data_IF_779604340248
#
_entry.id   IF_779604340248
#
_cell.length_a   1.000
_cell.length_b   1.000
_cell.length_c   1.000
_cell.angle_alpha   90.00
_cell.angle_beta   90.00
_cell.angle_gamma   90.00
#
_symmetry.space_group_name_H-M   'P 1'
#
loop_
_entity.id
_entity.type
_entity.pdbx_description
1 polymer ?
#
# COMPACT_ATOMS: atom_id res chain seq x y z
N UNK A 1 40.37 -20.65 16.06
CA UNK A 1 39.45 -21.54 15.48
C UNK A 1 37.80 -20.74 15.48
N UNK A 2 37.05 -20.94 14.50
CA UNK A 2 35.69 -20.87 14.13
C UNK A 2 35.62 -20.10 12.68
N UNK A 3 35.40 -20.63 11.73
CA UNK A 3 35.26 -20.37 10.39
C UNK A 3 33.73 -20.27 9.96
N UNK A 4 33.14 -18.87 9.34
CA UNK A 4 31.85 -18.86 8.82
C UNK A 4 31.58 -19.29 7.51
N UNK A 5 31.27 -20.26 6.84
CA UNK A 5 30.74 -20.99 5.98
C UNK A 5 29.69 -19.75 5.27
N UNK A 6 29.89 -19.32 4.38
CA UNK A 6 28.75 -18.85 3.45
C UNK A 6 27.96 -20.03 2.26
N UNK A 7 26.71 -20.26 3.12
CA UNK A 7 25.70 -20.59 2.40
C UNK A 7 25.03 -19.78 0.95
N UNK A 8 25.32 -20.20 -0.16
CA UNK A 8 24.65 -19.49 -1.76
C UNK A 8 23.51 -19.74 -1.65
N UNK A 9 22.43 -18.96 -1.81
CA UNK A 9 21.44 -18.97 -2.14
C UNK A 9 20.76 -19.45 -3.69
N UNK A 10 21.16 -20.63 -3.91
CA UNK A 10 20.14 -21.37 -5.19
C UNK A 10 20.06 -22.40 -5.14
N UNK A 11 19.66 -23.29 -4.08
CA UNK A 11 18.40 -24.37 -3.97
C UNK A 11 17.45 -24.66 -3.56
N UNK A 12 16.79 -23.39 -3.37
CA UNK A 12 15.57 -23.45 -2.54
C UNK A 12 14.56 -23.02 -3.42
N UNK A 13 14.52 -22.94 -4.99
CA UNK A 13 13.45 -22.05 -6.26
C UNK A 13 13.33 -23.50 -6.91
N UNK A 14 14.47 -24.59 -6.79
CA UNK A 14 13.69 -26.11 -7.68
C UNK A 14 12.55 -26.68 -7.09
N UNK A 15 11.88 -26.27 -6.28
CA UNK A 15 10.81 -27.15 -5.15
C UNK A 15 9.34 -26.73 -5.88
N UNK A 16 8.74 -25.74 -6.54
CA UNK A 16 7.50 -25.08 -6.59
C UNK A 16 6.80 -25.37 -8.04
N UNK A 17 7.59 -26.13 -9.08
CA UNK A 17 7.16 -26.38 -9.61
C UNK A 17 6.64 -27.60 -9.97
N UNK A 18 7.37 -28.62 -9.62
CA UNK A 18 6.87 -29.96 -9.13
C UNK A 18 6.09 -30.28 -8.45
N UNK A 19 5.69 -29.31 -7.20
CA UNK A 19 5.05 -29.19 -6.18
C UNK A 19 3.72 -28.44 -6.74
N UNK A 20 3.69 -27.97 -8.10
CA UNK A 20 2.80 -27.49 -8.82
C UNK A 20 1.94 -28.26 -9.72
N UNK A 21 2.58 -29.34 -10.36
CA UNK A 21 2.46 -29.96 -10.88
C UNK A 21 1.80 -31.23 -10.52
N UNK A 22 2.43 -31.73 -9.07
CA UNK A 22 1.55 -32.58 -8.32
C UNK A 22 0.36 -31.93 -7.57
N UNK A 23 0.40 -30.86 -7.61
CA UNK A 23 -0.83 -30.55 -6.60
C UNK A 23 -1.97 -30.35 -7.61
N UNK A 24 -1.65 -29.82 -8.95
CA UNK A 24 -2.46 -30.02 -10.08
C UNK A 24 -2.76 -31.50 -10.46
N UNK A 25 -1.83 -32.22 -9.92
CA UNK A 25 -2.27 -34.02 -10.29
C UNK A 25 -2.74 -34.32 -9.63
N UNK A 26 -2.70 -33.66 -8.48
CA UNK A 26 -3.43 -34.60 -7.20
C UNK A 26 -5.35 -34.14 -7.63
N UNK A 27 -5.46 -33.08 -8.11
CA UNK A 27 -6.45 -32.13 -8.43
C UNK A 27 -7.28 -32.76 -9.63
N UNK A 28 -6.61 -33.43 -10.81
CA UNK A 28 -7.24 -33.69 -11.76
C UNK A 28 -7.11 -35.47 -11.56
N UNK A 29 -6.25 -36.46 -10.65
CA UNK A 29 -6.66 -37.94 -10.37
C UNK A 29 -8.00 -37.90 -9.24
N UNK A 30 -9.09 -37.52 -10.06
CA UNK A 30 -10.46 -37.99 -9.34
C UNK A 30 -10.94 -39.22 -9.99
N UNK A 31 -11.58 -40.09 -9.28
CA UNK A 31 -12.37 -41.13 -9.69
C UNK A 31 -13.35 -40.90 -10.98
N UNK A 32 -13.84 -42.15 -12.01
CA UNK A 32 -14.03 -41.08 -13.61
C UNK A 32 -15.85 -40.10 -13.25
N UNK A 33 -16.56 -40.59 -11.61
CA UNK A 33 -17.40 -39.85 -11.47
C UNK A 33 -17.76 -38.90 -10.45
N UNK A 34 -16.60 -38.11 -10.08
CA UNK A 34 -16.94 -36.68 -9.39
C UNK A 34 -16.66 -35.47 -9.84
N UNK A 35 -17.64 -34.73 -9.89
CA UNK A 35 -17.58 -33.15 -9.88
C UNK A 35 -16.35 -32.59 -9.62
N UNK A 36 -15.70 -31.74 -10.62
CA UNK A 36 -14.31 -30.99 -10.67
C UNK A 36 -14.96 -29.70 -8.87
N UNK A 37 -13.70 -29.73 -8.46
CA UNK A 37 -13.93 -28.40 -7.72
C UNK A 37 -13.05 -27.54 -8.30
N UNK A 38 -13.92 -25.85 -8.29
CA UNK A 38 -13.25 -24.72 -9.03
C UNK A 38 -12.20 -24.78 -8.11
N UNK A 39 -10.95 -24.05 -8.97
CA UNK A 39 -9.98 -23.50 -8.36
C UNK A 39 -10.19 -22.16 -7.42
N UNK A 40 -9.06 -21.98 -6.37
CA UNK A 40 -8.96 -20.71 -5.45
C UNK A 40 -9.08 -19.66 -6.68
N UNK A 41 -9.84 -18.69 -6.50
CA UNK A 41 -9.90 -17.08 -7.42
C UNK A 41 -8.26 -16.95 -7.87
N UNK A 42 -7.46 -17.00 -6.74
CA UNK A 42 -6.19 -16.56 -6.79
C UNK A 42 -5.16 -17.42 -7.89
N UNK A 43 -5.83 -18.35 -8.10
CA UNK A 43 -5.36 -19.22 -9.23
C UNK A 43 -5.90 -19.00 -10.60
N UNK A 44 -6.85 -18.64 -10.53
CA UNK A 44 -7.86 -18.38 -12.00
C UNK A 44 -7.27 -17.48 -12.92
N UNK A 45 -6.10 -16.50 -12.71
CA UNK A 45 -4.88 -15.90 -13.25
C UNK A 45 -3.76 -17.09 -14.25
N UNK A 46 -3.84 -18.44 -13.56
CA UNK A 46 -2.59 -19.45 -14.15
C UNK A 46 -3.50 -20.43 -15.10
N UNK A 47 -5.22 -20.28 -14.98
CA UNK A 47 -6.02 -20.78 -15.56
C UNK A 47 -6.02 -20.07 -16.93
N UNK A 48 -6.19 -18.54 -16.87
CA UNK A 48 -6.17 -17.80 -17.86
C UNK A 48 -4.98 -17.66 -19.09
N UNK A 49 -4.11 -17.68 -18.51
CA UNK A 49 -2.59 -18.34 -18.76
C UNK A 49 -2.61 -19.66 -19.48
N UNK A 50 -2.55 -20.30 -18.95
CA UNK A 50 -2.44 -21.50 -19.19
C UNK A 50 -3.38 -22.26 -20.48
N UNK A 51 -5.15 -21.19 -20.22
CA UNK A 51 -5.82 -21.43 -21.47
C UNK A 51 -5.50 -20.23 -22.48
N UNK A 52 -5.02 -19.12 -23.01
CA UNK A 52 -3.80 -18.53 -23.65
C UNK A 52 -2.55 -19.06 -24.14
N UNK A 53 -1.93 -19.44 -23.57
CA UNK A 53 -0.84 -20.80 -23.46
C UNK A 53 -1.31 -21.74 -24.36
N UNK A 54 -2.33 -22.42 -23.54
CA UNK A 54 -2.39 -23.72 -24.73
C UNK A 54 -3.66 -23.06 -26.03
N UNK A 55 -3.83 -21.75 -26.15
CA UNK A 55 -4.72 -21.39 -27.24
C UNK A 55 -3.50 -20.89 -28.29
N UNK A 56 -2.64 -20.43 -27.82
CA UNK A 56 -1.31 -19.91 -28.55
C UNK A 56 -0.73 -21.54 -28.52
N UNK A 57 -0.18 -22.45 -28.03
CA UNK A 57 0.50 -23.48 -28.70
C UNK A 57 -0.56 -24.57 -29.55
N UNK A 58 -2.16 -24.22 -29.35
CA UNK A 58 -3.25 -24.72 -30.25
C UNK A 58 -2.93 -24.44 -31.28
N UNK A 59 -2.60 -23.02 -31.48
CA UNK A 59 -3.01 -21.49 -32.64
C UNK A 59 -2.92 -22.97 -33.88
N UNK A 60 -4.39 -23.28 -34.25
CA UNK A 60 -4.40 -23.88 -35.88
C UNK A 60 -3.23 -23.05 -36.59
N UNK A 61 -2.94 -21.74 -36.64
CA UNK A 61 -2.05 -21.25 -37.58
C UNK A 61 -0.55 -21.22 -37.27
N UNK A 62 0.15 -21.30 -36.19
CA UNK A 62 1.37 -21.49 -35.97
C UNK A 62 1.66 -23.07 -36.16
N UNK A 63 0.98 -24.21 -36.11
CA UNK A 63 0.97 -25.56 -36.19
C UNK A 63 0.57 -25.64 -37.27
N UNK A 64 -0.06 -25.67 -38.44
CA UNK A 64 -0.68 -25.06 -39.68
C UNK A 64 0.13 -24.69 -40.42
N UNK A 65 1.03 -23.23 -40.29
CA UNK A 65 2.29 -22.48 -40.74
C UNK A 65 3.44 -23.83 -40.32
N UNK A 66 4.04 -24.09 -39.20
CA UNK A 66 4.68 -25.48 -39.15
C UNK A 66 4.70 -26.67 -40.49
N UNK A 67 3.52 -27.17 -40.38
CA UNK A 67 2.89 -28.12 -41.04
C UNK A 67 2.78 -28.20 -42.54
N UNK A 68 2.29 -26.94 -43.07
CA UNK A 68 2.68 -26.17 -44.40
C UNK A 68 3.81 -26.21 -44.84
N UNK A 69 4.41 -25.75 -44.15
CA UNK A 69 6.30 -25.31 -44.30
C UNK A 69 6.65 -26.82 -44.41
N UNK A 70 6.43 -27.55 -43.70
CA UNK A 70 6.84 -28.96 -43.63
C UNK A 70 6.85 -29.97 -44.81
N UNK A 71 4.84 -29.57 -45.56
CA UNK A 71 4.73 -30.35 -46.46
C UNK A 71 5.00 -29.88 -47.98
N UNK A 72 5.42 -28.36 -47.84
CA UNK A 72 6.26 -27.63 -49.09
C UNK A 72 7.53 -28.06 -48.83
N UNK A 73 8.30 -28.48 -48.86
CA UNK A 73 9.48 -28.60 -48.97
C UNK A 73 10.12 -27.55 -49.09
N UNK A 74 10.63 -26.31 -47.95
CA UNK A 74 11.47 -25.43 -48.12
C UNK A 74 12.57 -25.67 -49.37
N UNK A 75 13.31 -26.90 -49.66
CA UNK A 75 13.68 -27.55 -50.73
C UNK A 75 13.39 -27.18 -52.02
N UNK A 76 12.18 -26.79 -52.05
CA UNK A 76 11.29 -26.97 -53.48
C UNK A 76 10.65 -25.41 -53.55
N UNK A 77 11.10 -24.53 -52.32
CA UNK A 77 10.53 -22.55 -53.03
C UNK A 77 11.54 -22.25 -53.29
N UNK A 78 12.77 -22.74 -53.94
CA UNK A 78 14.54 -22.21 -53.70
C UNK A 78 14.58 -21.11 -53.24
N UNK A 79 14.22 -21.19 -51.88
CA UNK A 79 14.36 -19.89 -50.75
C UNK A 79 15.92 -20.25 -50.17
N UNK A 80 16.97 -19.50 -50.22
CA UNK A 80 18.20 -19.79 -50.03
C UNK A 80 18.35 -19.81 -48.66
N UNK A 81 19.23 -21.11 -48.40
CA UNK A 81 19.33 -21.94 -47.71
C UNK A 81 19.48 -21.59 -46.10
N UNK A 82 19.94 -20.14 -46.12
CA UNK A 82 20.61 -19.21 -45.05
C UNK A 82 19.14 -18.48 -44.42
N UNK A 83 18.06 -18.35 -45.20
CA UNK A 83 16.61 -17.79 -44.66
C UNK A 83 15.95 -19.31 -44.24
N UNK A 84 16.05 -20.20 -44.11
CA UNK A 84 15.55 -21.43 -44.26
C UNK A 84 15.95 -21.43 -42.56
N UNK A 85 17.43 -21.71 -42.17
CA UNK A 85 17.97 -22.05 -41.10
C UNK A 85 17.95 -20.64 -40.08
N UNK A 86 17.53 -19.44 -40.65
CA UNK A 86 16.78 -18.68 -39.44
C UNK A 86 15.96 -18.57 -39.25
N UNK A 87 14.98 -19.02 -39.57
CA UNK A 87 13.56 -19.40 -39.30
C UNK A 87 13.32 -20.28 -38.65
N UNK A 88 13.97 -21.41 -38.72
CA UNK A 88 13.97 -22.79 -37.97
C UNK A 88 14.87 -21.71 -36.54
N UNK A 89 15.62 -21.33 -36.50
CA UNK A 89 16.71 -20.98 -35.26
C UNK A 89 15.40 -20.26 -34.87
N UNK A 90 14.62 -19.06 -35.66
CA UNK A 90 13.68 -18.38 -34.36
C UNK A 90 12.27 -19.10 -34.53
N UNK A 91 11.79 -20.06 -34.86
CA UNK A 91 10.90 -20.55 -33.79
C UNK A 91 11.76 -21.46 -32.68
N UNK A 92 12.99 -22.11 -33.00
CA UNK A 92 13.30 -23.13 -31.79
C UNK A 92 13.73 -21.82 -30.75
N UNK A 93 13.97 -21.10 -30.78
CA UNK A 93 14.19 -19.74 -29.64
C UNK A 93 12.94 -19.50 -29.43
N UNK A 94 11.68 -19.08 -29.70
CA UNK A 94 10.52 -18.85 -29.33
C UNK A 94 10.07 -20.06 -28.42
N UNK A 95 10.40 -21.13 -28.92
CA UNK A 95 9.65 -22.39 -28.39
C UNK A 95 10.62 -22.49 -26.96
N UNK A 96 11.50 -22.19 -27.00
CA UNK A 96 12.64 -22.06 -25.91
C UNK A 96 11.98 -21.04 -24.80
N UNK A 97 12.00 -19.99 -25.35
CA UNK A 97 11.47 -18.38 -24.80
C UNK A 97 9.85 -19.05 -23.68
N UNK A 98 8.75 -19.95 -24.29
CA UNK A 98 7.78 -20.07 -24.39
C UNK A 98 7.94 -21.37 -23.12
N UNK A 99 8.86 -21.70 -22.41
CA UNK A 99 9.18 -22.85 -21.51
C UNK A 99 9.80 -22.18 -20.49
N UNK A 100 10.22 -20.87 -20.14
CA UNK A 100 11.15 -19.93 -19.49
C UNK A 100 10.49 -19.37 -18.61
N UNK A 101 10.18 -18.51 -17.28
CA UNK A 101 9.53 -17.87 -16.61
C UNK A 101 9.64 -16.53 -16.95
N UNK A 102 8.24 -15.94 -17.71
CA UNK A 102 8.24 -15.18 -18.73
C UNK A 102 8.82 -13.30 -18.30
N UNK A 103 8.79 -12.90 -17.11
CA UNK A 103 9.10 -12.08 -16.55
C UNK A 103 10.08 -10.80 -17.42
N UNK A 104 11.20 -11.73 -17.26
CA UNK A 104 12.77 -10.74 -17.45
C UNK A 104 13.10 -10.34 -18.96
N UNK A 105 12.48 -12.02 -19.65
CA UNK A 105 13.10 -11.88 -21.27
C UNK A 105 12.33 -11.21 -22.33
N UNK A 106 10.68 -10.55 -21.62
CA UNK A 106 10.12 -9.80 -22.76
C UNK A 106 10.92 -9.03 -23.65
N UNK A 107 11.84 -8.48 -23.19
CA UNK A 107 12.41 -7.79 -24.60
C UNK A 107 12.74 -8.82 -25.67
N UNK A 108 13.52 -9.89 -25.71
CA UNK A 108 14.25 -10.85 -26.08
C UNK A 108 13.24 -11.88 -26.82
N UNK A 109 11.92 -11.71 -26.72
CA UNK A 109 10.93 -12.24 -26.87
C UNK A 109 10.44 -11.62 -27.92
N UNK A 110 10.20 -10.37 -28.38
CA UNK A 110 10.06 -8.70 -28.98
C UNK A 110 11.02 -9.06 -29.84
N UNK A 111 12.05 -9.24 -29.67
CA UNK A 111 13.44 -8.75 -30.81
C UNK A 111 12.78 -9.90 -31.94
N UNK A 112 13.12 -11.47 -31.53
CA UNK A 112 12.57 -12.82 -31.73
C UNK A 112 11.97 -12.80 -32.67
N UNK A 113 10.31 -12.09 -32.73
CA UNK A 113 9.29 -12.35 -33.16
C UNK A 113 9.32 -11.70 -34.70
N UNK A 114 9.62 -10.67 -34.17
CA UNK A 114 10.06 -8.99 -35.10
C UNK A 114 11.33 -9.82 -36.29
N UNK A 115 12.61 -10.33 -35.76
CA UNK A 115 12.99 -10.99 -36.78
C UNK A 115 12.70 -11.69 -37.58
N UNK A 116 11.79 -12.84 -37.05
CA UNK A 116 11.08 -14.09 -37.51
C UNK A 116 9.93 -13.63 -38.68
N UNK A 117 9.06 -12.42 -38.57
CA UNK A 117 8.60 -11.97 -39.37
C UNK A 117 8.80 -10.86 -40.05
N UNK A 118 10.42 -10.90 -40.41
CA UNK A 118 10.54 -9.54 -41.07
C UNK A 118 11.62 -10.59 -42.06
N UNK A 119 12.02 -11.33 -41.63
CA UNK A 119 12.80 -12.69 -42.28
C UNK A 119 11.45 -13.69 -43.86
N UNK A 120 10.46 -13.85 -43.13
CA UNK A 120 9.23 -14.09 -43.76
C UNK A 120 8.91 -13.27 -45.09
N UNK A 121 8.66 -12.20 -44.77
CA UNK A 121 8.81 -11.30 -45.82
C UNK A 121 9.59 -11.39 -46.60
N UNK A 122 10.68 -10.99 -46.19
CA UNK A 122 12.12 -10.88 -47.40
C UNK A 122 11.48 -12.16 -48.13
N UNK A 123 11.82 -13.44 -47.79
CA UNK A 123 11.42 -15.00 -48.20
C UNK A 123 10.18 -14.36 -49.52
N UNK A 124 9.30 -13.93 -49.16
CA UNK A 124 8.50 -13.73 -49.98
C UNK A 124 8.26 -12.97 -50.96
N UNK A 125 9.23 -11.92 -50.49
CA UNK A 125 9.37 -10.51 -51.21
C UNK A 125 9.97 -11.25 -52.37
N UNK A 126 11.41 -11.87 -52.43
CA UNK A 126 12.21 -12.97 -52.81
C UNK A 126 11.44 -13.34 -53.73
N UNK A 127 10.26 -14.34 -53.61
CA UNK A 127 9.57 -15.51 -54.62
C UNK A 127 8.79 -14.35 -55.56
N UNK A 128 8.43 -13.33 -55.20
CA UNK A 128 7.31 -12.68 -56.50
C UNK A 128 8.35 -12.19 -57.27
N UNK A 129 9.86 -11.47 -57.00
CA UNK A 129 10.36 -11.19 -57.88
C UNK A 129 11.37 -12.23 -59.01
N UNK A 130 11.20 -13.43 -59.21
CA UNK A 130 11.16 -14.58 -60.13
C UNK A 130 10.78 -14.45 -61.24
N UNK A 131 11.72 -14.51 -62.40
CA UNK A 131 11.17 -14.30 -64.02
C UNK A 131 10.24 -15.20 -64.26
N UNK A 132 9.09 -15.04 -64.83
CA UNK A 132 8.08 -15.12 -65.62
C UNK A 132 7.96 -16.59 -66.33
N UNK A 133 9.57 -16.26 -67.29
CA UNK A 133 10.09 -17.94 -67.61
C UNK A 133 10.17 -18.53 -67.22
N UNK A 134 10.52 -18.78 -65.84
CA UNK A 134 10.79 -20.00 -64.88
C UNK A 134 9.80 -20.57 -64.77
N UNK A 135 8.75 -20.01 -64.44
CA UNK A 135 7.09 -20.41 -64.05
C UNK A 135 6.20 -20.66 -65.07
N UNK A 136 5.83 -21.88 -65.19
CA UNK A 136 5.29 -22.81 -65.91
C UNK A 136 3.87 -21.91 -66.31
N UNK A 137 3.66 -22.47 -67.04
CA UNK A 137 2.10 -21.37 -67.27
C UNK A 137 0.60 -22.19 -66.73
N UNK A 138 0.83 -23.00 -65.47
CA UNK A 138 -0.06 -23.31 -64.90
C UNK A 138 0.39 -23.14 -62.83
N UNK A 139 1.26 -22.16 -62.91
CA UNK A 139 1.78 -22.64 -61.34
C UNK A 139 1.19 -20.54 -60.90
N UNK A 140 1.64 -20.02 -62.07
CA UNK A 140 1.09 -18.46 -61.49
C UNK A 140 0.01 -17.82 -60.91
N UNK A 141 -1.17 -19.17 -61.29
CA UNK A 141 -2.11 -18.25 -60.17
C UNK A 141 -2.32 -18.77 -58.59
N UNK A 142 -1.69 -20.41 -58.66
CA UNK A 142 -1.63 -20.83 -57.18
C UNK A 142 -0.67 -20.41 -56.55
N UNK A 143 0.99 -20.06 -56.94
CA UNK A 143 1.70 -18.90 -56.03
C UNK A 143 0.95 -17.53 -55.92
N UNK A 144 0.61 -17.12 -56.43
CA UNK A 144 -0.06 -15.76 -56.25
C UNK A 144 -1.10 -15.80 -55.54
N UNK A 145 -1.94 -17.14 -55.35
CA UNK A 145 -3.17 -17.43 -54.46
C UNK A 145 -2.33 -17.10 -52.99
N UNK A 146 -1.06 -18.51 -53.06
CA UNK A 146 -0.41 -19.25 -51.69
C UNK A 146 0.32 -17.50 -51.14
N UNK A 147 1.07 -16.93 -51.91
CA UNK A 147 1.56 -15.58 -51.34
C UNK A 147 0.86 -14.54 -50.89
N UNK A 148 -0.77 -14.49 -51.56
CA UNK A 148 -1.58 -13.90 -51.14
C UNK A 148 -2.27 -13.83 -49.45
N UNK A 149 -2.37 -15.64 -49.53
CA UNK A 149 -3.22 -16.39 -48.40
C UNK A 149 -1.84 -16.38 -47.13
N UNK A 150 -0.11 -16.07 -47.61
CA UNK A 150 0.56 -16.61 -46.76
C UNK A 150 0.57 -14.98 -46.44
N UNK A 151 0.61 -13.87 -46.57
CA UNK A 151 0.31 -12.52 -46.49
C UNK A 151 -0.70 -12.10 -45.16
N UNK A 152 -1.47 -12.83 -45.83
CA UNK A 152 -2.92 -12.25 -44.43
C UNK A 152 -2.49 -13.24 -43.46
N UNK A 153 -1.80 -14.24 -43.26
CA UNK A 153 -2.03 -15.28 -42.01
C UNK A 153 -0.94 -14.52 -41.36
N UNK A 154 0.75 -13.66 -42.27
CA UNK A 154 1.39 -13.16 -41.11
C UNK A 154 1.28 -11.76 -40.76
N UNK A 155 0.40 -10.91 -41.32
CA UNK A 155 -0.29 -10.10 -41.05
C UNK A 155 -1.27 -10.45 -39.60
N UNK A 156 -1.99 -11.46 -39.29
CA UNK A 156 -2.78 -11.40 -38.21
C UNK A 156 -2.04 -12.15 -37.31
N UNK A 157 -0.50 -12.96 -37.46
CA UNK A 157 0.09 -13.58 -37.08
C UNK A 157 0.56 -12.14 -35.96
N UNK A 158 1.50 -11.14 -36.53
CA UNK A 158 1.77 -10.15 -36.17
C UNK A 158 0.65 -8.80 -35.62
N UNK A 159 -0.63 -8.54 -35.72
CA UNK A 159 -1.49 -8.20 -35.38
C UNK A 159 -1.79 -9.29 -33.64
N UNK A 160 -1.96 -10.27 -33.66
CA UNK A 160 -2.14 -10.89 -32.66
C UNK A 160 -0.79 -10.45 -31.68
N UNK A 161 0.47 -11.27 -32.09
CA UNK A 161 1.72 -10.78 -31.48
C UNK A 161 1.96 -9.57 -30.40
N UNK A 162 1.25 -7.80 -31.05
CA UNK A 162 1.10 -6.70 -31.21
C UNK A 162 0.17 -6.62 -29.53
N UNK A 163 -1.16 -7.40 -29.65
CA UNK A 163 -2.57 -7.21 -28.95
C UNK A 163 -1.78 -8.52 -27.34
N UNK A 164 -1.02 -9.52 -27.69
CA UNK A 164 -0.78 -10.14 -26.42
C UNK A 164 0.32 -9.23 -26.14
N UNK A 165 1.05 -8.66 -26.77
CA UNK A 165 2.34 -7.84 -25.99
C UNK A 165 1.85 -6.42 -25.26
N UNK A 166 0.48 -5.97 -25.71
CA UNK A 166 0.02 -5.07 -24.98
C UNK A 166 -0.72 -5.39 -23.68
N UNK A 167 -1.03 -6.84 -23.88
CA UNK A 167 -1.75 -7.21 -22.58
C UNK A 167 -0.88 -7.70 -21.60
N UNK A 168 0.26 -8.23 -22.18
CA UNK A 168 1.45 -8.54 -21.20
C UNK A 168 2.08 -7.43 -20.26
N UNK A 169 2.29 -6.26 -21.26
CA UNK A 169 2.93 -4.99 -20.70
C UNK A 169 1.84 -3.89 -19.84
N UNK A 170 0.44 -4.19 -19.73
CA UNK A 170 -0.36 -3.81 -19.21
C UNK A 170 -0.51 -4.20 -17.82
N UNK A 171 -0.21 -5.74 -18.03
CA UNK A 171 -0.41 -6.57 -17.06
C UNK A 171 0.96 -6.47 -16.20
N UNK A 172 2.21 -6.33 -16.59
CA UNK A 172 3.42 -6.04 -15.56
C UNK A 172 3.53 -4.59 -15.12
N UNK A 173 2.53 -3.79 -15.94
CA UNK A 173 1.86 -2.01 -15.54
C UNK A 173 1.41 -2.06 -14.26
N UNK A 174 0.18 -2.98 -14.23
CA UNK A 174 -0.38 -2.75 -13.11
C UNK A 174 0.14 -3.71 -11.83
N UNK A 175 1.25 -4.37 -11.83
CA UNK A 175 1.81 -5.47 -11.08
C UNK A 175 2.47 -4.28 -9.77
N UNK A 176 3.43 -3.44 -10.96
CA UNK A 176 4.08 -2.29 -10.65
C UNK A 176 3.12 -1.07 -9.79
N UNK A 177 2.34 -0.90 -10.22
CA UNK A 177 0.69 0.35 -9.97
C UNK A 177 0.78 -0.25 -8.57
N UNK A 178 0.42 -1.32 -8.54
CA UNK A 178 -0.03 -1.90 -6.91
C UNK A 178 0.95 -2.28 -6.38
N UNK A 179 2.33 -2.67 -6.44
CA UNK A 179 3.39 -2.36 -5.62
C UNK A 179 3.70 -0.89 -5.21
N UNK A 180 3.86 -0.17 -6.15
CA UNK A 180 3.78 1.53 -5.79
C UNK A 180 2.88 1.98 -5.35
N UNK A 181 1.96 1.40 -5.38
CA UNK A 181 0.37 1.64 -4.16
C UNK A 181 0.16 1.16 -2.84
N UNK A 182 1.32 -0.06 -2.83
CA UNK A 182 1.61 -0.57 -1.54
C UNK A 182 2.49 0.29 -0.60
N UNK A 183 3.58 0.82 -1.35
CA UNK A 183 4.76 1.27 -0.77
C UNK A 183 4.06 2.70 -0.78
N UNK A 184 3.84 3.52 -1.14
CA UNK A 184 2.54 4.49 -1.04
C UNK A 184 2.10 4.50 0.38
N UNK A 185 0.96 3.68 0.53
CA UNK A 185 0.04 3.32 1.15
C UNK A 185 0.95 3.08 3.17
N UNK A 186 1.77 2.56 2.83
CA UNK A 186 3.11 2.40 4.05
C UNK A 186 3.82 3.53 4.68
N UNK A 187 4.64 4.55 3.38
CA UNK A 187 4.75 5.40 3.70
C UNK A 187 3.58 6.72 4.08
N UNK A 188 2.65 6.49 3.71
CA UNK A 188 1.78 7.45 4.18
C UNK A 188 1.20 7.41 5.87
N UNK A 189 1.38 5.79 6.16
CA UNK A 189 1.21 5.40 7.14
C UNK A 189 1.96 5.64 8.29
N UNK A 190 3.22 5.60 7.91
CA UNK A 190 4.61 5.94 9.01
C UNK A 190 4.40 7.23 9.20
N UNK A 191 4.24 8.26 7.49
CA UNK A 191 4.42 9.71 8.04
C UNK A 191 2.72 10.45 8.79
N UNK A 192 2.01 9.75 8.58
CA UNK A 192 1.28 10.23 9.57
C UNK A 192 0.97 9.87 10.61
N UNK A 193 1.59 8.71 11.35
CA UNK A 193 1.82 8.49 12.63
C UNK A 193 3.08 9.10 13.43
N UNK A 194 4.05 9.27 12.33
CA UNK A 194 4.82 10.10 12.81
C UNK A 194 4.44 11.67 12.94
N UNK A 195 3.96 12.00 12.46
CA UNK A 195 2.82 13.81 12.90
C UNK A 195 1.61 13.78 13.93
N UNK A 196 1.54 12.34 14.16
CA UNK A 196 0.40 12.58 15.33
C UNK A 196 0.98 12.49 16.43
N UNK A 197 1.85 11.95 16.33
CA UNK A 197 3.14 11.50 17.20
C UNK A 197 3.43 13.06 18.12
N UNK A 198 4.27 13.68 16.99
CA UNK A 198 4.69 15.25 17.24
C UNK A 198 3.72 15.95 17.70
N UNK A 199 2.80 16.59 16.92
CA UNK A 199 1.47 16.75 17.73
C UNK A 199 1.08 16.76 19.19
N UNK A 200 1.26 15.61 19.63
CA UNK A 200 0.74 14.63 21.02
C UNK A 200 1.77 15.09 21.48
N UNK A 201 3.43 15.47 21.12
CA UNK A 201 4.57 15.65 22.09
C UNK A 201 4.15 17.26 22.48
N UNK A 202 4.01 18.29 21.36
CA UNK A 202 3.87 19.71 21.25
C UNK A 202 2.92 20.20 22.52
N UNK A 203 1.74 19.04 22.00
CA UNK A 203 0.72 19.57 23.19
C UNK A 203 0.98 19.33 24.46
N UNK A 204 1.66 18.14 24.50
CA UNK A 204 1.93 17.49 26.08
C UNK A 204 3.06 19.45 26.83
N UNK A 205 4.20 19.43 25.58
CA UNK A 205 4.72 20.69 25.92
C UNK A 205 4.16 21.66 26.44
N UNK A 206 3.05 21.89 25.78
CA UNK A 206 2.62 23.74 25.82
C UNK A 206 1.63 23.50 26.87
N UNK A 207 1.17 21.90 27.26
CA UNK A 207 0.38 22.18 28.34
C UNK A 207 1.42 21.86 29.54
N UNK A 208 2.48 21.03 29.33
CA UNK A 208 3.83 21.48 30.82
C UNK A 208 4.00 23.11 31.16
N UNK A 209 4.12 23.73 29.69
CA UNK A 209 4.44 25.43 30.42
C UNK A 209 3.41 25.99 30.97
N UNK A 210 1.85 25.60 30.21
CA UNK A 210 1.15 26.45 31.20
C UNK A 210 0.38 25.97 32.39
N UNK A 211 0.77 24.58 32.85
CA UNK A 211 0.83 23.90 34.43
C UNK A 211 1.60 24.95 34.71
N UNK A 212 3.01 24.88 34.51
CA UNK A 212 4.20 25.79 35.10
C UNK A 212 3.77 27.26 35.58
N UNK A 213 3.41 27.87 34.32
CA UNK A 213 2.79 29.33 34.55
C UNK A 213 2.07 29.40 35.84
N UNK A 214 0.52 28.40 36.15
CA UNK A 214 -0.37 28.73 36.54
C UNK A 214 0.16 28.34 38.17
N UNK A 215 1.17 27.25 38.03
CA UNK A 215 1.70 27.19 39.65
C UNK A 215 1.99 28.42 39.99
N UNK A 216 3.31 28.95 39.12
CA UNK A 216 3.79 30.18 39.60
C UNK A 216 2.68 31.52 40.45
N UNK A 217 1.92 31.33 39.23
CA UNK A 217 0.70 32.21 39.54
C UNK A 217 0.03 32.21 40.77
N UNK A 218 -0.37 30.76 41.10
CA UNK A 218 -1.10 30.18 42.65
C UNK A 218 0.18 30.73 43.49
N UNK A 219 1.63 30.64 43.17
CA UNK A 219 2.41 30.58 44.70
C UNK A 219 2.55 32.19 44.88
N UNK A 220 2.73 33.12 43.86
CA UNK A 220 2.09 34.60 43.73
C UNK A 220 1.40 34.92 44.40
N UNK A 221 0.26 34.68 44.15
CA UNK A 221 -1.21 34.92 44.70
C UNK A 221 -1.38 34.45 46.25
N UNK A 222 -0.84 33.01 46.31
CA UNK A 222 -0.92 33.22 48.34
C UNK A 222 -0.17 33.97 48.79
N UNK A 223 1.14 34.00 48.24
CA UNK A 223 2.21 35.34 48.58
C UNK A 223 1.69 36.53 49.00
N UNK A 224 0.88 37.09 48.13
CA UNK A 224 0.47 37.90 47.90
C UNK A 224 -1.09 38.04 49.00
N UNK A 225 -1.40 37.28 48.97
CA UNK A 225 -2.72 37.21 49.87
C UNK A 225 -2.19 36.95 51.36
N UNK A 226 -1.11 36.31 52.06
CA UNK A 226 -0.52 36.32 53.35
C UNK A 226 -0.17 38.08 53.40
N UNK A 227 0.68 38.34 52.90
CA UNK A 227 1.57 39.86 52.89
C UNK A 227 0.37 40.92 53.00
N UNK A 228 -0.87 40.77 52.04
CA UNK A 228 -1.63 41.95 52.56
C UNK A 228 -2.27 42.03 53.76
N UNK A 229 -3.06 39.92 54.17
CA UNK A 229 -3.47 40.11 55.30
C UNK A 229 -2.42 40.36 56.58
N UNK A 230 -1.20 40.34 56.63
CA UNK A 230 0.22 40.67 57.72
C UNK A 230 0.52 42.44 57.53
N UNK A 231 0.03 42.91 56.21
CA UNK A 231 0.17 44.47 56.30
C UNK A 231 -0.80 45.05 56.77
N UNK A 232 -2.04 44.56 56.18
CA UNK A 232 -3.53 44.99 56.86
C UNK A 232 -3.26 45.06 58.68
N UNK A 233 -2.96 44.14 58.95
CA UNK A 233 -2.94 43.90 60.44
C UNK A 233 -2.24 44.78 60.58
N UNK A 234 -1.10 44.90 60.61
CA UNK A 234 0.10 45.91 60.82
C UNK A 234 -0.61 47.05 60.66
N UNK A 235 -1.12 47.65 59.77
CA UNK A 235 -1.80 49.12 59.15
C UNK A 235 -2.98 49.72 60.39
N UNK A 236 -3.79 48.41 60.45
CA UNK A 236 -4.78 48.82 60.74
C UNK A 236 -4.34 48.49 62.78
N UNK A 237 -3.49 47.86 63.36
CA UNK A 237 -2.97 48.12 64.70
C UNK A 237 -2.85 49.68 64.86
N UNK A 238 -2.46 50.22 64.33
CA UNK A 238 -2.30 51.53 64.96
C UNK A 238 -3.40 52.35 64.97
N UNK A 239 -4.31 52.46 64.61
CA UNK A 239 -5.49 53.18 65.04
C UNK A 239 -6.76 52.24 66.24
N UNK A 240 -6.35 50.99 66.25
CA UNK A 240 -6.96 50.64 67.46
C UNK A 240 -7.12 51.19 68.93
N UNK A 241 -7.90 51.87 69.35
CA UNK A 241 -7.98 51.83 70.98
C UNK A 241 -8.09 50.33 71.71
N UNK A 242 -7.37 50.09 72.79
CA UNK A 242 -7.35 49.10 73.65
C UNK A 242 -8.79 48.89 74.27
N UNK A 243 -9.70 47.54 73.98
CA UNK A 243 -11.33 47.74 74.67
C UNK A 243 -12.35 47.80 73.87
N UNK A 244 -11.86 47.68 72.80
CA UNK A 244 -12.75 47.61 71.17
C UNK A 244 -12.95 46.91 70.62
N UNK A 245 -13.28 45.88 69.84
CA UNK A 245 -13.82 45.24 68.89
C UNK A 245 -13.88 45.73 67.70
N UNK A 246 -13.52 46.39 66.55
CA UNK A 246 -13.82 47.38 65.52
C UNK A 246 -14.16 45.66 64.41
N UNK A 247 -15.19 45.52 64.34
CA UNK A 247 -15.46 44.42 63.54
C UNK A 247 -15.75 44.47 61.89
N UNK A 248 -15.39 46.05 61.54
CA UNK A 248 -15.08 46.22 60.11
C UNK A 248 -14.15 46.42 59.73
N UNK A 249 -13.09 46.37 60.75
CA UNK A 249 -11.58 46.29 60.52
C UNK A 249 -10.91 44.95 60.40
N UNK A 250 -12.20 43.86 60.67
CA UNK A 250 -11.17 42.19 60.91
C UNK A 250 -12.01 42.20 59.41
N UNK A 251 -13.40 42.29 59.39
CA UNK A 251 -13.84 42.07 57.99
C UNK A 251 -13.90 42.29 56.61
N UNK A 252 -13.11 43.48 56.34
CA UNK A 252 -11.90 43.71 55.14
C UNK A 252 -10.79 43.18 54.82
N UNK A 253 -9.87 42.97 54.97
CA UNK A 253 -8.97 41.77 55.14
C UNK A 253 -9.29 40.45 54.88
N UNK A 254 -10.16 39.83 55.55
CA UNK A 254 -10.52 38.65 55.21
C UNK A 254 -11.29 38.12 54.58
N UNK A 255 -12.36 39.43 53.51
CA UNK A 255 -13.00 39.73 51.98
C UNK A 255 -11.92 39.63 51.58
N UNK A 256 -10.62 40.72 51.71
CA UNK A 256 -9.71 40.95 50.43
C UNK A 256 -9.01 39.38 50.40
N UNK A 257 -8.66 38.97 51.26
CA UNK A 257 -7.43 37.67 51.47
C UNK A 257 -8.05 36.32 50.88
N UNK A 258 -9.63 36.48 51.49
CA UNK A 258 -10.58 35.32 51.05
C UNK A 258 -10.78 35.71 49.30
N UNK A 259 -10.62 36.78 48.80
CA UNK A 259 -11.43 36.64 47.17
C UNK A 259 -9.43 36.65 46.51
N UNK A 260 -8.63 36.87 46.89
CA UNK A 260 -7.32 36.56 46.30
C UNK A 260 -6.92 35.05 46.72
N UNK A 261 -7.31 34.21 48.03
CA UNK A 261 -7.62 32.92 48.07
C UNK A 261 -8.07 32.21 47.41
N UNK A 262 -9.27 32.80 46.50
CA UNK A 262 -10.12 32.23 45.80
C UNK A 262 -9.81 31.70 44.22
N UNK A 263 -9.40 32.97 43.92
CA UNK A 263 -8.15 33.36 42.40
C UNK A 263 -7.05 32.45 42.54
N UNK A 264 -5.96 32.25 43.31
CA UNK A 264 -5.48 31.29 43.78
C UNK A 264 -5.66 29.99 43.49
N UNK A 265 -6.81 29.32 44.61
CA UNK A 265 -7.54 27.98 44.24
C UNK A 265 -7.81 27.87 43.15
N UNK A 266 -8.42 28.51 42.21
CA UNK A 266 -8.54 28.43 40.66
C UNK A 266 -7.48 27.95 39.82
N UNK A 267 -6.35 29.25 40.17
CA UNK A 267 -5.03 28.67 39.14
C UNK A 267 -4.85 27.68 39.92
N UNK A 268 -4.64 27.20 41.16
CA UNK A 268 -4.26 25.72 41.37
C UNK A 268 -5.04 24.51 40.99
N UNK A 269 -6.05 24.78 40.40
CA UNK A 269 -6.80 23.69 39.68
C UNK A 269 -6.56 23.48 38.13
N UNK A 270 -5.95 24.90 38.01
CA UNK A 270 -5.77 25.41 36.07
C UNK A 270 -4.54 24.49 35.88
N UNK A 271 -3.59 24.83 37.02
CA UNK A 271 -2.11 24.22 36.81
C UNK A 271 -2.16 22.79 37.31
N UNK A 272 -2.96 22.10 37.90
CA UNK A 272 -3.22 20.69 37.91
C UNK A 272 -4.16 19.69 36.84
N UNK A 273 -5.73 20.91 35.90
CA UNK A 273 -6.00 20.20 34.72
C UNK A 273 -4.87 20.17 33.74
N UNK A 274 -3.85 21.26 33.63
CA UNK A 274 -2.80 21.29 32.57
C UNK A 274 -1.84 20.31 32.80
N UNK A 275 -1.38 19.90 33.64
CA UNK A 275 -0.51 18.87 33.91
C UNK A 275 -0.93 17.57 33.73
N UNK A 276 -2.40 17.07 34.22
CA UNK A 276 -2.98 15.86 33.43
C UNK A 276 -2.83 15.64 32.13
N UNK A 277 -3.37 16.66 31.52
CA UNK A 277 -2.89 16.72 30.06
C UNK A 277 -2.16 16.86 29.63
N UNK A 278 -1.11 17.21 30.28
CA UNK A 278 0.20 16.90 29.68
C UNK A 278 0.47 15.42 29.50
N UNK A 279 0.50 14.71 30.58
CA UNK A 279 0.71 13.14 31.06
C UNK A 279 -0.04 12.53 29.86
N UNK A 280 -0.94 13.03 30.04
CA UNK A 280 -2.13 12.09 29.24
C UNK A 280 -1.95 12.25 27.60
N UNK A 281 -1.28 13.34 26.85
CA UNK A 281 -1.25 13.56 25.77
C UNK A 281 0.70 12.63 25.73
N UNK A 282 1.38 13.12 26.19
CA UNK A 282 2.62 12.16 26.51
C UNK A 282 2.89 10.68 26.51
N UNK A 283 1.38 9.99 27.69
CA UNK A 283 0.99 8.23 27.10
C UNK A 283 0.68 8.11 25.74
N UNK A 284 -0.10 9.06 25.21
CA UNK A 284 -0.90 8.81 23.60
C UNK A 284 0.56 8.42 22.83
N UNK A 285 1.12 9.59 23.33
CA UNK A 285 2.62 9.79 22.14
C UNK A 285 3.26 8.54 22.21
N UNK A 286 3.87 8.19 23.45
CA UNK A 286 4.39 6.94 23.67
C UNK A 286 3.50 5.74 23.33
N UNK A 287 2.54 5.45 23.25
CA UNK A 287 1.52 4.34 22.79
C UNK A 287 1.38 4.56 21.66
N UNK A 288 1.59 5.30 20.77
CA UNK A 288 1.26 5.57 19.15
C UNK A 288 2.63 4.44 18.19
N UNK A 289 4.13 5.03 19.31
CA UNK A 289 5.38 4.62 18.92
C UNK A 289 5.53 3.09 19.59
N UNK A 290 4.57 2.35 20.24
CA UNK A 290 4.71 0.98 20.72
C UNK A 290 3.80 0.22 19.97
N UNK A 291 2.70 0.58 19.92
CA UNK A 291 1.85 -0.10 19.67
C UNK A 291 1.95 -1.04 18.37
N UNK A 292 2.67 -0.61 17.37
CA UNK A 292 2.91 -1.15 16.45
C UNK A 292 3.62 -2.56 16.64
N UNK A 293 4.65 -2.68 17.60
CA UNK A 293 5.31 -3.51 17.52
C UNK A 293 5.26 -4.21 18.69
N UNK A 294 3.77 -4.17 19.53
CA UNK A 294 3.53 -4.56 20.51
C UNK A 294 2.65 -5.71 19.84
N UNK A 295 1.48 -5.20 18.40
CA UNK A 295 0.45 -6.09 17.89
C UNK A 295 1.34 -7.06 16.42
N UNK A 296 2.32 -6.62 16.07
CA UNK A 296 3.03 -7.31 15.07
C UNK A 296 3.20 -8.61 15.56
N UNK A 297 4.03 -9.02 16.68
CA UNK A 297 3.93 -10.47 16.60
C UNK A 297 2.55 -11.28 16.82
N UNK A 298 1.16 -10.75 17.01
CA UNK A 298 0.03 -11.86 16.87
C UNK A 298 -0.07 -11.98 15.21
N UNK A 299 -0.49 -13.41 15.56
CA UNK A 299 -0.89 -14.56 14.51
C UNK A 299 -2.26 -13.98 13.84
N UNK A 300 -3.26 -14.07 14.73
CA UNK A 300 -4.98 -13.40 14.79
C UNK A 300 -5.33 -11.81 13.91
N UNK A 301 -5.37 -12.35 13.05
CA UNK A 301 -5.20 -11.16 12.22
C UNK A 301 -6.83 -10.36 12.89
N UNK A 302 -8.00 -11.21 13.06
CA UNK A 302 -9.49 -10.46 13.68
C UNK A 302 -8.55 -9.41 15.34
N UNK A 303 -7.71 -10.51 15.78
CA UNK A 303 -8.02 -9.88 17.56
C UNK A 303 -6.88 -8.53 16.97
N UNK A 304 -5.95 -8.33 16.28
CA UNK A 304 -5.75 -7.13 15.63
C UNK A 304 -5.95 -5.98 15.62
N UNK A 305 -7.19 -6.50 14.36
CA UNK A 305 -8.29 -5.70 14.07
C UNK A 305 -8.77 -4.88 14.93
N UNK A 306 -9.27 -5.79 16.26
CA UNK A 306 -10.18 -5.64 17.53
C UNK A 306 -9.58 -4.55 18.10
N UNK A 307 -8.08 -5.03 18.70
CA UNK A 307 -6.90 -4.68 18.91
C UNK A 307 -6.99 -2.94 18.89
N UNK A 308 -6.99 -2.41 17.27
CA UNK A 308 -6.85 -1.43 16.97
C UNK A 308 -7.98 -0.28 16.76
N UNK A 309 -8.99 -1.04 16.87
CA UNK A 309 -10.32 -0.70 16.73
C UNK A 309 -10.32 -0.02 18.57
N UNK A 310 -10.23 -0.55 19.18
CA UNK A 310 -10.53 0.28 20.48
C UNK A 310 -8.98 0.91 20.86
N UNK A 311 -7.75 0.53 20.22
CA UNK A 311 -7.11 1.83 20.43
C UNK A 311 -6.93 3.12 19.58
N UNK A 312 -7.54 2.94 18.41
CA UNK A 312 -8.56 4.15 17.68
C UNK A 312 -9.04 4.75 18.59
N UNK A 313 -10.55 4.14 18.93
CA UNK A 313 -11.42 4.90 19.97
C UNK A 313 -10.48 5.55 21.09
N UNK A 314 -9.77 5.21 21.92
CA UNK A 314 -9.30 5.50 22.79
C UNK A 314 -8.02 7.03 22.42
N UNK A 315 -7.26 7.26 21.55
CA UNK A 315 -6.83 7.58 20.69
C UNK A 315 -7.63 9.22 20.08
N UNK A 316 -8.74 8.94 19.72
CA UNK A 316 -9.31 9.59 18.96
C UNK A 316 -10.88 10.01 19.72
N UNK A 317 -10.82 9.53 21.20
CA UNK A 317 -12.03 9.23 21.75
C UNK A 317 -11.97 10.83 22.77
N UNK A 318 -12.74 10.96 23.61
CA UNK A 318 -12.74 12.33 24.49
C UNK A 318 -11.84 12.24 25.46
N UNK A 319 -11.00 12.92 26.27
CA UNK A 319 -10.09 13.08 27.12
C UNK A 319 -10.43 12.67 28.12
N UNK A 320 -10.10 11.82 28.72
CA UNK A 320 -10.62 11.23 30.61
C UNK A 320 -10.79 12.26 31.05
N UNK A 321 -12.43 12.21 31.26
CA UNK A 321 -12.86 13.40 32.37
C UNK A 321 -12.44 13.48 33.58
N UNK A 322 -11.67 14.59 34.01
CA UNK A 322 -11.13 14.17 35.62
C UNK A 322 -12.19 14.42 36.81
N UNK A 323 -12.05 13.29 37.18
CA UNK A 323 -12.94 13.03 38.72
C UNK A 323 -12.89 13.71 39.58
N UNK A 324 -13.91 14.98 39.56
CA UNK A 324 -14.03 16.21 40.08
C UNK A 324 -14.07 18.04 39.37
N UNK A 325 -13.55 17.94 38.59
CA UNK A 325 -14.10 18.71 37.60
C UNK A 325 -15.87 18.97 37.52
N UNK A 326 -16.22 20.06 38.34
CA UNK A 326 -17.61 20.21 37.70
C UNK A 326 -17.75 20.57 36.12
N UNK A 327 -18.72 19.56 35.36
CA UNK A 327 -18.80 19.75 34.07
C UNK A 327 -19.13 20.90 33.61
N UNK A 328 -17.65 21.70 33.39
CA UNK A 328 -17.79 22.89 32.44
C UNK A 328 -17.97 22.01 31.28
N UNK A 329 -18.71 21.53 30.41
CA UNK A 329 -18.62 21.08 28.89
C UNK A 329 -17.86 22.31 28.41
N UNK A 330 -16.79 21.97 28.14
CA UNK A 330 -15.95 22.41 27.19
C UNK A 330 -16.22 21.46 26.15
N UNK A 331 -17.37 21.26 25.73
CA UNK A 331 -17.72 20.92 24.45
C UNK A 331 -17.26 22.11 23.53
N UNK A 332 -16.56 22.40 23.22
CA UNK A 332 -15.93 23.53 22.10
C UNK A 332 -16.71 23.36 21.07
N UNK A 333 -17.51 24.46 21.14
CA UNK A 333 -18.68 24.26 19.86
C UNK A 333 -17.92 24.02 18.22
N UNK A 334 -16.66 24.06 18.13
CA UNK A 334 -16.08 23.45 17.23
C UNK A 334 -16.49 22.06 16.92
N UNK A 335 -16.50 21.06 17.60
CA UNK A 335 -16.73 19.53 18.09
C UNK A 335 -17.69 19.18 17.42
N UNK A 336 -19.04 19.77 18.27
CA UNK A 336 -20.26 19.40 18.06
C UNK A 336 -20.30 20.29 16.34
N UNK A 337 -20.18 21.37 16.16
CA UNK A 337 -20.17 21.72 14.64
C UNK A 337 -19.27 20.74 13.39
N UNK A 338 -18.73 19.92 14.05
CA UNK A 338 -18.13 18.98 13.19
C UNK A 338 -18.90 17.59 13.35
N UNK A 339 -19.15 17.19 14.02
CA UNK A 339 -20.39 15.68 14.27
C UNK A 339 -21.18 16.47 13.74
N UNK A 340 -21.84 17.33 13.91
CA UNK A 340 -23.34 17.80 13.29
C UNK A 340 -23.58 18.12 11.56
N UNK A 341 -22.16 18.44 11.15
CA UNK A 341 -21.79 18.56 9.59
C UNK A 341 -21.67 16.79 9.29
N UNK A 342 -20.79 16.06 9.89
CA UNK A 342 -20.64 14.65 9.41
C UNK A 342 -22.16 14.03 9.15
N UNK A 343 -23.38 13.99 10.45
CA UNK A 343 -24.21 13.60 10.28
C UNK A 343 -25.09 14.04 9.23
N UNK A 344 -25.05 15.38 9.01
CA UNK A 344 -26.03 15.69 7.65
C UNK A 344 -25.54 15.53 6.36
N UNK A 345 -24.50 15.28 6.38
CA UNK A 345 -23.75 14.44 4.87
C UNK A 345 -24.25 12.75 4.77
N UNK A 346 -24.44 12.89 5.66
CA UNK A 346 -25.07 10.97 5.63
C UNK A 346 -26.36 10.94 5.53
N UNK A 347 -27.41 11.63 5.46
CA UNK A 347 -28.31 11.76 5.08
C UNK A 347 -29.24 12.12 3.56
N UNK A 348 -27.94 13.00 3.21
CA UNK A 348 -28.47 12.83 1.72
C UNK A 348 -27.90 12.38 0.63
#
# INVERSE_FOLDING_TARGET
MAATGRMTPTLTYISNLGLVQMALGSFYSAEPNQPKKPLPDEFAFVEEILNLWSAYTRLPGLQAIYQDIDKFSLDLLLVPEDATERVKSSLAYLAILTDTEIPKEIPALRGSWMSLTWTLREALGGLLKLPSDRMGLLWESDLTHLAESLSVRVERCESFGNAAWSLLESNVAAERAEEAMRNAQIAAGVSSSARLTGSYDTFAADNEKSSSFFRWATILLVAAGVGTSVFLHLWLAEGMTPGLVNWPALLYPLVVSGGIFGVATYCARQAHLHRTLATWSKTISIQLQTFDGFISPMTDHAIRDELRTEFARRVFGPHPKLKGEPGVTAGSPAVDSILTRINRDSTA
#
